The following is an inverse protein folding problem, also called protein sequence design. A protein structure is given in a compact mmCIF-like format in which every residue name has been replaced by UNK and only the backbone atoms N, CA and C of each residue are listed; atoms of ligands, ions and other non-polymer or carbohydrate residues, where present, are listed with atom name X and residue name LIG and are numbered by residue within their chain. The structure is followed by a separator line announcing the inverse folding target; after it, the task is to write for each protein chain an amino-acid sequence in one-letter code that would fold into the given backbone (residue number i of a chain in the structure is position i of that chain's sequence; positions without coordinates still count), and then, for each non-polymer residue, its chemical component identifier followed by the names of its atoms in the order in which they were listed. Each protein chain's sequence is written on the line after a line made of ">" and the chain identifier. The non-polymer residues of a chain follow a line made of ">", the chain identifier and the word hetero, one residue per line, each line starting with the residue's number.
data_IF_909449727875
#
_entry.id   IF_909449727875
#
_cell.length_a   1.000
_cell.length_b   1.000
_cell.length_c   1.000
_cell.angle_alpha   90.00
_cell.angle_beta   90.00
_cell.angle_gamma   90.00
#
_symmetry.space_group_name_H-M   'P 1'
#
loop_
_entity.id
_entity.type
_entity.pdbx_description
1 polymer ?
#
# COMPACT_ATOMS: atom_id res chain seq x y z
N UNK A 1 30.26 20.98 -27.15
CA UNK A 1 30.68 19.49 -26.43
C UNK A 1 29.16 18.83 -25.82
N UNK A 2 29.15 17.22 -26.73
CA UNK A 2 27.53 16.72 -26.22
C UNK A 2 27.87 16.14 -24.51
N UNK A 3 27.00 16.44 -24.08
CA UNK A 3 26.68 15.92 -22.22
C UNK A 3 25.23 15.85 -22.47
N UNK A 4 25.12 14.51 -22.85
CA UNK A 4 23.60 14.38 -22.78
C UNK A 4 23.37 12.89 -21.43
N UNK A 5 22.70 13.40 -20.40
CA UNK A 5 22.57 12.82 -19.45
C UNK A 5 20.67 12.50 -19.64
N UNK A 6 20.23 12.02 -20.54
CA UNK A 6 18.78 11.49 -20.40
C UNK A 6 18.82 10.89 -19.38
N UNK A 7 17.87 11.02 -18.29
CA UNK A 7 16.97 10.41 -17.38
C UNK A 7 17.26 8.53 -17.70
N UNK A 8 17.97 8.10 -16.68
CA UNK A 8 18.17 6.39 -17.10
C UNK A 8 17.00 5.50 -16.09
N UNK A 9 16.58 5.05 -16.96
CA UNK A 9 15.50 4.25 -16.94
C UNK A 9 15.92 3.32 -15.80
N UNK A 10 14.88 2.71 -14.99
CA UNK A 10 15.46 1.35 -13.70
C UNK A 10 15.43 0.37 -15.00
N UNK A 11 16.96 -0.03 -14.94
CA UNK A 11 17.62 -0.88 -15.66
C UNK A 11 17.25 -2.61 -14.76
N UNK A 12 16.30 -2.83 -14.90
CA UNK A 12 15.94 -4.69 -14.69
C UNK A 12 17.13 -5.87 -14.54
N UNK A 13 17.84 -5.48 -15.51
CA UNK A 13 19.22 -6.30 -15.70
C UNK A 13 19.90 -5.98 -14.73
N UNK A 14 19.64 -4.93 -13.89
CA UNK A 14 20.93 -4.84 -12.95
C UNK A 14 20.49 -5.79 -11.30
N UNK A 15 18.81 -5.75 -11.44
CA UNK A 15 18.77 -6.99 -9.94
C UNK A 15 18.92 -8.37 -10.47
N UNK A 16 19.20 -8.73 -11.83
CA UNK A 16 19.48 -10.05 -12.39
C UNK A 16 20.83 -9.98 -12.39
N UNK A 17 21.55 -11.18 -11.02
CA UNK A 17 22.76 -11.46 -10.66
C UNK A 17 23.50 -12.38 -11.91
N UNK A 18 24.23 -11.56 -13.00
CA UNK A 18 24.85 -12.17 -13.55
C UNK A 18 25.67 -13.39 -13.08
N UNK A 19 25.74 -14.29 -13.74
CA UNK A 19 26.25 -15.68 -13.69
C UNK A 19 27.76 -15.84 -12.54
N UNK A 20 28.49 -14.72 -13.08
CA UNK A 20 30.18 -14.21 -13.01
C UNK A 20 29.89 -13.89 -11.28
N UNK A 21 28.80 -13.45 -10.82
CA UNK A 21 28.74 -13.20 -9.20
C UNK A 21 28.68 -14.39 -8.09
N UNK A 22 28.37 -15.50 -8.00
CA UNK A 22 29.23 -16.89 -7.80
C UNK A 22 30.01 -17.76 -7.75
N UNK A 23 30.55 -18.02 -6.24
CA UNK A 23 31.75 -18.70 -6.22
C UNK A 23 30.74 -20.00 -5.40
N UNK A 24 31.96 -21.17 -6.14
CA UNK A 24 31.20 -22.74 -5.60
C UNK A 24 32.53 -22.98 -4.53
N UNK A 25 32.31 -22.95 -3.39
CA UNK A 25 33.49 -24.17 -2.24
C UNK A 25 32.30 -25.26 -2.40
N UNK A 26 32.98 -26.28 -2.84
CA UNK A 26 32.51 -27.72 -2.89
C UNK A 26 31.10 -27.95 -3.16
N UNK A 27 30.43 -28.84 -2.68
CA UNK A 27 28.96 -28.86 -2.88
C UNK A 27 27.71 -27.19 -2.79
N UNK A 28 28.33 -26.40 -2.28
CA UNK A 28 27.53 -25.27 -2.13
C UNK A 28 27.63 -24.14 -2.95
N UNK A 29 26.85 -23.18 -3.42
CA UNK A 29 26.89 -21.62 -4.00
C UNK A 29 26.63 -20.95 -3.76
N UNK A 30 27.54 -19.97 -3.69
CA UNK A 30 27.64 -18.93 -2.55
C UNK A 30 27.71 -17.40 -3.62
N UNK A 31 26.87 -16.46 -2.88
CA UNK A 31 27.48 -15.20 -3.95
C UNK A 31 28.87 -14.44 -3.13
N UNK A 32 29.89 -14.32 -3.87
CA UNK A 32 30.83 -12.86 -4.13
C UNK A 32 30.99 -12.00 -2.58
N UNK A 33 29.24 -11.21 -2.92
CA UNK A 33 28.90 -10.64 -1.91
C UNK A 33 28.73 -10.65 -0.69
N UNK A 34 27.80 -12.40 -0.62
CA UNK A 34 27.78 -12.74 1.05
C UNK A 34 28.53 -13.58 1.64
N UNK A 35 29.90 -13.80 0.38
CA UNK A 35 31.17 -14.43 1.13
C UNK A 35 32.29 -12.90 1.59
N UNK A 36 32.23 -11.89 1.45
CA UNK A 36 32.81 -10.74 1.59
C UNK A 36 32.47 -10.50 3.17
N UNK A 37 31.19 -9.99 2.94
CA UNK A 37 30.15 -9.86 4.10
C UNK A 37 30.22 -10.61 5.44
N UNK A 38 30.74 -12.43 4.89
CA UNK A 38 30.67 -13.11 5.87
C UNK A 38 32.55 -13.41 6.39
N UNK A 39 33.27 -13.13 5.40
CA UNK A 39 35.01 -12.58 5.93
C UNK A 39 34.82 -11.14 7.05
N UNK A 40 34.41 -9.93 6.76
CA UNK A 40 34.27 -9.30 7.24
C UNK A 40 33.83 -9.35 8.72
N UNK A 41 32.60 -10.21 8.58
CA UNK A 41 32.06 -10.41 10.09
C UNK A 41 33.17 -11.34 10.75
N UNK A 42 33.41 -12.28 10.02
CA UNK A 42 34.15 -13.27 10.92
C UNK A 42 35.22 -12.65 11.20
N UNK A 43 36.41 -11.87 10.94
CA UNK A 43 37.02 -10.58 11.34
C UNK A 43 36.58 -9.73 12.29
N UNK A 44 35.85 -9.33 12.35
CA UNK A 44 35.44 -8.27 13.28
C UNK A 44 34.86 -8.73 14.65
N UNK A 45 34.75 -10.15 14.43
CA UNK A 45 34.08 -11.31 15.41
C UNK A 45 35.39 -11.43 16.49
N UNK A 46 36.28 -12.03 15.25
CA UNK A 46 37.86 -12.32 16.11
C UNK A 46 38.36 -11.13 16.57
N UNK A 47 38.27 -10.26 16.00
CA UNK A 47 39.04 -8.62 16.52
C UNK A 47 38.37 -8.15 18.22
N UNK A 48 37.16 -8.52 18.09
CA UNK A 48 36.00 -8.05 19.23
C UNK A 48 36.23 -9.25 20.57
N UNK A 49 37.04 -10.50 20.06
CA UNK A 49 37.23 -11.85 20.92
C UNK A 49 38.85 -11.69 21.07
N UNK A 50 39.42 -11.05 20.64
CA UNK A 50 40.92 -10.43 20.68
C UNK A 50 40.92 -9.45 21.61
N UNK A 51 39.85 -8.27 21.34
CA UNK A 51 39.82 -7.02 22.13
C UNK A 51 39.33 -7.63 23.72
N UNK A 52 38.09 -8.58 24.06
CA UNK A 52 37.91 -8.74 24.80
C UNK A 52 38.78 -9.75 25.89
N UNK A 53 40.08 -10.77 25.32
CA UNK A 53 40.85 -11.34 25.79
C UNK A 53 41.72 -10.38 26.59
N UNK A 54 42.40 -9.30 25.38
CA UNK A 54 43.24 -8.26 25.96
C UNK A 54 42.89 -7.04 27.17
N UNK A 55 41.65 -7.50 27.25
CA UNK A 55 40.72 -6.18 28.65
C UNK A 55 40.98 -7.26 29.60
N UNK A 56 39.99 -8.70 29.36
CA UNK A 56 40.37 -9.59 30.65
C UNK A 56 41.70 -9.82 31.27
N UNK A 57 42.80 -9.77 30.40
CA UNK A 57 44.11 -9.60 30.40
C UNK A 57 44.68 -8.15 31.61
N UNK A 58 43.94 -7.17 30.92
CA UNK A 58 44.36 -6.08 31.67
C UNK A 58 43.94 -5.89 32.66
N UNK A 59 42.30 -6.42 33.08
CA UNK A 59 41.36 -6.32 34.12
C UNK A 59 41.97 -7.04 35.07
N UNK A 60 43.09 -8.23 35.08
CA UNK A 60 42.93 -9.41 35.98
C UNK A 60 44.58 -8.85 36.12
N UNK A 61 45.22 -8.08 35.55
CA UNK A 61 46.43 -7.30 36.39
C UNK A 61 46.11 -6.46 37.27
N UNK A 62 44.97 -5.49 37.24
CA UNK A 62 44.59 -4.40 37.73
C UNK A 62 43.96 -4.77 38.89
N UNK A 63 43.68 -5.69 39.52
CA UNK A 63 43.01 -6.32 40.72
C UNK A 63 43.95 -7.02 41.97
N UNK A 64 44.91 -5.69 41.75
CA UNK A 64 45.93 -6.26 43.29
C UNK A 64 46.05 -4.36 43.69
N UNK A 65 44.82 -3.82 43.39
CA UNK A 65 44.84 -2.45 44.25
C UNK A 65 43.61 -1.66 43.68
N UNK A 66 42.77 -1.40 45.40
CA UNK A 66 42.24 -0.89 46.01
C UNK A 66 40.75 -1.07 45.90
N UNK A 67 40.22 -0.95 46.91
CA UNK A 67 38.61 -0.93 47.76
C UNK A 67 37.92 0.32 47.77
N UNK A 68 36.53 -0.29 47.88
CA UNK A 68 35.49 1.08 48.15
C UNK A 68 35.70 2.06 47.44
N UNK A 69 34.47 2.28 47.60
CA UNK A 69 32.60 3.03 48.18
C UNK A 69 31.70 2.80 47.50
N UNK A 70 30.76 2.38 48.27
CA UNK A 70 29.07 2.65 47.45
C UNK A 70 28.68 3.88 47.25
N UNK A 71 27.46 3.95 46.58
CA UNK A 71 26.15 4.01 47.34
C UNK A 71 25.04 4.60 45.88
N UNK A 72 23.78 4.34 46.21
CA UNK A 72 22.67 4.15 45.69
C UNK A 72 21.83 5.64 46.34
N UNK A 73 21.09 6.11 44.98
CA UNK A 73 19.67 6.16 45.64
C UNK A 73 18.54 6.32 44.55
N UNK A 74 17.39 6.34 45.04
CA UNK A 74 16.55 6.39 44.43
C UNK A 74 15.67 7.46 43.97
N UNK A 75 14.51 7.80 42.83
CA UNK A 75 13.08 7.95 43.15
C UNK A 75 12.71 9.32 44.21
N UNK A 76 12.10 10.09 43.36
CA UNK A 76 10.94 11.05 43.91
C UNK A 76 10.49 11.95 43.23
N UNK A 77 9.16 11.96 43.16
CA UNK A 77 8.53 13.06 42.24
C UNK A 77 6.88 12.74 41.85
N UNK A 78 5.86 12.33 42.24
CA UNK A 78 4.44 13.32 42.88
C UNK A 78 3.54 13.72 41.68
N UNK A 79 2.46 12.59 42.52
CA UNK A 79 1.10 13.70 41.84
C UNK A 79 0.54 15.14 41.79
N UNK A 80 -0.32 15.52 40.95
CA UNK A 80 -1.13 16.40 41.24
C UNK A 80 -2.46 16.48 40.32
N UNK A 81 -3.59 16.57 40.89
CA UNK A 81 -4.83 17.01 39.98
C UNK A 81 -4.98 18.78 40.82
N UNK A 82 -5.29 19.33 39.52
CA UNK A 82 -7.17 20.36 40.18
C UNK A 82 -7.57 21.26 38.80
N UNK A 83 -8.59 20.98 38.84
CA UNK A 83 -9.95 22.16 38.30
C UNK A 83 -9.61 23.35 37.63
N UNK A 84 -10.06 23.35 36.95
CA UNK A 84 -11.28 24.66 36.27
C UNK A 84 -10.90 25.99 35.91
N UNK A 85 -11.52 26.71 34.76
CA UNK A 85 -11.05 27.65 34.15
C UNK A 85 -12.11 27.76 33.10
N UNK A 86 -12.95 28.69 32.70
CA UNK A 86 -13.66 28.84 31.93
C UNK A 86 -13.64 30.56 31.14
N UNK A 87 -13.90 30.46 29.63
CA UNK A 87 -14.37 31.02 28.89
C UNK A 87 -14.11 31.48 27.44
N UNK A 88 -15.35 30.81 26.58
CA UNK A 88 -15.19 31.10 25.15
C UNK A 88 -16.54 31.85 24.99
N UNK A 89 -16.10 33.05 23.37
CA UNK A 89 -17.69 33.51 23.07
C UNK A 89 -18.31 32.86 21.74
N UNK A 90 -19.44 32.99 21.95
CA UNK A 90 -20.70 32.46 21.18
C UNK A 90 -20.31 33.11 19.90
N UNK A 91 -20.63 33.14 18.38
CA UNK A 91 -21.13 33.23 17.60
C UNK A 91 -21.89 33.08 16.34
N UNK A 92 -23.02 33.71 16.18
CA UNK A 92 -24.16 33.07 15.72
C UNK A 92 -23.99 33.48 14.09
N UNK A 93 -24.28 32.72 13.18
CA UNK A 93 -24.47 33.38 11.38
C UNK A 93 -26.40 33.02 11.28
N UNK A 94 -26.80 34.63 11.25
CA UNK A 94 -28.34 34.91 10.29
C UNK A 94 -27.74 34.54 8.68
N UNK A 95 -29.31 34.30 8.10
CA UNK A 95 -28.91 33.32 7.06
C UNK A 95 -28.76 34.30 5.83
N UNK A 96 -28.77 34.11 4.59
CA UNK A 96 -28.50 34.76 3.05
C UNK A 96 -29.76 33.67 2.36
N UNK A 97 -30.39 34.02 1.83
CA UNK A 97 -31.22 33.46 0.96
C UNK A 97 -30.48 33.79 -0.62
N UNK A 98 -30.44 32.98 -1.38
CA UNK A 98 -30.61 33.57 -2.53
C UNK A 98 -30.39 32.46 -3.67
N UNK A 99 -31.91 32.68 -4.59
CA UNK A 99 -31.68 31.63 -5.39
C UNK A 99 -31.26 31.84 -6.71
N UNK A 100 -30.32 30.79 -7.05
CA UNK A 100 -30.01 30.81 -8.69
C UNK A 100 -30.66 29.79 -9.94
N UNK A 101 -31.76 30.78 -10.43
CA UNK A 101 -31.86 30.05 -11.76
C UNK A 101 -30.84 29.19 -12.50
N UNK A 102 -31.24 28.07 -13.18
CA UNK A 102 -30.23 26.94 -14.16
C UNK A 102 -30.63 27.74 -15.27
N UNK A 103 -29.79 28.35 -15.94
CA UNK A 103 -29.64 28.31 -17.61
C UNK A 103 -28.67 27.67 -18.75
N UNK A 104 -29.30 27.13 -19.05
CA UNK A 104 -28.70 25.85 -19.73
C UNK A 104 -28.26 26.43 -21.22
N UNK A 105 -26.99 26.14 -21.46
CA UNK A 105 -26.49 26.94 -22.68
C UNK A 105 -25.91 25.49 -23.29
N UNK A 106 -26.66 24.86 -24.23
CA UNK A 106 -26.09 23.94 -25.41
C UNK A 106 -24.54 24.71 -25.87
N UNK A 107 -23.41 23.86 -26.42
CA UNK A 107 -22.63 24.50 -26.97
C UNK A 107 -22.67 22.89 -28.31
N UNK A 108 -23.10 23.15 -29.49
CA UNK A 108 -22.55 21.83 -30.55
C UNK A 108 -21.53 21.99 -30.35
N UNK A 109 -20.63 21.18 -31.08
CA UNK A 109 -19.24 20.64 -31.45
C UNK A 109 -19.84 20.72 -33.12
N UNK A 110 -18.62 21.32 -33.52
CA UNK A 110 -18.77 20.96 -34.97
C UNK A 110 -17.13 20.01 -35.42
N UNK A 111 -17.08 19.55 -36.53
CA UNK A 111 -16.01 18.29 -36.81
C UNK A 111 -14.92 18.79 -37.39
N UNK A 112 -13.54 18.61 -36.84
CA UNK A 112 -12.56 19.31 -37.73
C UNK A 112 -12.05 17.92 -38.57
N UNK A 113 -11.79 18.16 -39.77
CA UNK A 113 -11.22 17.48 -40.62
C UNK A 113 -9.72 17.44 -40.99
N UNK A 114 -9.13 16.57 -40.79
CA UNK A 114 -7.40 16.50 -40.48
C UNK A 114 -6.52 17.41 -41.43
N UNK A 115 -5.52 18.03 -41.34
CA UNK A 115 -4.60 18.40 -41.84
C UNK A 115 -3.00 17.86 -41.86
N UNK A 116 -2.89 17.70 -43.51
CA UNK A 116 -1.68 17.22 -43.51
C UNK A 116 -0.35 17.70 -42.54
N UNK A 117 0.85 17.04 -42.16
CA UNK A 117 1.46 17.10 -41.43
C UNK A 117 2.92 18.04 -42.55
N UNK A 118 3.20 19.18 -42.02
CA UNK A 118 4.29 19.60 -42.77
C UNK A 118 5.63 19.45 -42.19
N UNK A 119 6.62 19.35 -42.95
CA UNK A 119 7.89 18.90 -42.47
C UNK A 119 8.22 20.05 -41.66
N UNK A 120 8.63 20.35 -40.46
CA UNK A 120 9.80 20.98 -39.79
C UNK A 120 10.88 21.79 -40.54
N UNK A 121 10.66 22.73 -40.78
CA UNK A 121 12.11 23.50 -41.34
C UNK A 121 12.64 24.44 -39.75
N UNK A 122 13.97 24.43 -39.52
CA UNK A 122 14.70 25.07 -38.44
C UNK A 122 14.87 26.23 -39.09
N UNK A 123 13.67 27.30 -37.98
CA UNK A 123 13.77 28.92 -37.80
C UNK A 123 15.07 28.92 -37.48
N UNK A 124 16.28 29.92 -37.47
CA UNK A 124 16.94 30.16 -36.94
C UNK A 124 16.63 31.46 -35.99
N UNK A 125 17.24 30.88 -34.58
CA UNK A 125 17.32 31.06 -33.26
C UNK A 125 16.79 33.29 -33.53
N UNK A 126 15.79 33.39 -32.75
CA UNK A 126 15.19 34.61 -32.80
C UNK A 126 16.01 35.14 -32.05
N UNK A 127 16.96 36.30 -32.46
CA UNK A 127 17.18 37.01 -31.45
C UNK A 127 16.78 37.16 -29.60
N UNK A 128 17.90 36.84 -28.52
CA UNK A 128 17.31 37.19 -27.14
C UNK A 128 17.20 38.64 -27.14
N UNK A 129 15.52 39.51 -27.35
CA UNK A 129 15.56 40.43 -27.03
C UNK A 129 16.08 40.53 -25.53
N UNK A 130 16.69 41.16 -24.49
CA UNK A 130 16.53 41.86 -23.24
C UNK A 130 15.13 41.63 -22.76
N UNK A 131 14.98 40.85 -21.91
CA UNK A 131 13.41 41.55 -21.35
C UNK A 131 13.19 43.03 -20.60
N UNK A 132 13.12 43.85 -21.23
CA UNK A 132 12.72 45.27 -20.55
C UNK A 132 11.16 45.56 -20.60
N UNK A 133 10.48 44.12 -20.21
CA UNK A 133 8.96 44.61 -20.27
C UNK A 133 9.28 44.75 -19.21
N UNK A 134 8.71 46.32 -18.62
CA UNK A 134 8.02 46.63 -16.92
C UNK A 134 7.05 46.48 -17.51
N UNK A 135 6.18 45.58 -17.29
CA UNK A 135 4.78 45.41 -17.01
C UNK A 135 4.86 45.52 -15.42
N UNK A 136 4.34 46.62 -14.61
CA UNK A 136 3.62 46.68 -13.88
C UNK A 136 3.59 45.36 -13.16
N UNK A 137 4.21 44.20 -12.36
CA UNK A 137 3.82 43.45 -11.64
C UNK A 137 2.80 44.10 -10.80
N UNK A 138 1.48 44.08 -10.93
CA UNK A 138 0.54 43.83 -10.32
C UNK A 138 0.59 42.95 -9.21
N UNK A 139 0.80 42.92 -8.44
CA UNK A 139 1.10 41.85 -7.07
C UNK A 139 -0.47 41.59 -6.51
N UNK A 140 -0.31 40.50 -6.63
CA UNK A 140 -1.68 39.95 -6.76
C UNK A 140 -1.68 39.82 -4.90
N UNK A 141 -2.19 40.62 -4.08
CA UNK A 141 -2.32 40.96 -2.62
C UNK A 141 -3.81 40.32 -1.87
N UNK A 142 -4.29 39.45 -3.08
CA UNK A 142 -5.64 38.26 -2.57
C UNK A 142 -5.00 38.02 -1.45
N UNK A 143 -5.82 37.39 0.01
CA UNK A 143 -5.64 36.47 0.68
C UNK A 143 -5.25 34.71 -0.01
N UNK A 144 -5.95 34.63 -1.18
CA UNK A 144 -5.66 33.18 -1.37
C UNK A 144 -3.95 33.00 -2.19
N UNK A 145 -3.90 34.01 -2.72
CA UNK A 145 -2.67 34.56 -3.57
C UNK A 145 -1.11 34.34 -2.27
N UNK A 146 -1.66 35.46 -1.38
CA UNK A 146 -0.86 35.51 -0.46
C UNK A 146 -0.48 33.91 0.26
N UNK A 147 -1.18 33.19 0.82
CA UNK A 147 -1.59 31.87 1.31
C UNK A 147 -0.42 30.83 0.33
N UNK A 148 -1.20 31.07 -1.34
CA UNK A 148 -0.33 30.27 -2.01
C UNK A 148 0.96 30.21 -2.29
N UNK A 149 1.42 32.00 -1.99
CA UNK A 149 3.02 32.15 -2.21
C UNK A 149 4.04 31.88 -0.70
N UNK A 150 3.17 31.81 0.55
CA UNK A 150 3.50 31.56 1.56
C UNK A 150 3.91 29.84 1.66
N UNK A 151 2.75 29.30 1.14
CA UNK A 151 3.17 27.47 0.95
C UNK A 151 4.11 27.84 -0.19
N UNK A 152 4.46 28.26 -1.38
CA UNK A 152 5.76 28.10 -2.33
C UNK A 152 6.86 28.22 -2.01
N UNK A 153 7.31 29.39 -1.17
CA UNK A 153 8.39 29.90 -0.45
C UNK A 153 8.78 28.88 0.78
N UNK A 154 7.73 28.54 1.34
CA UNK A 154 7.92 27.71 2.92
C UNK A 154 8.51 26.27 2.46
N UNK A 155 8.06 25.57 1.57
CA UNK A 155 8.66 24.68 0.63
C UNK A 155 10.18 24.78 0.02
N UNK A 156 10.19 25.70 -0.58
CA UNK A 156 11.90 25.86 -1.61
C UNK A 156 12.72 25.92 -0.82
N UNK A 157 14.00 25.48 -1.55
CA UNK A 157 14.83 26.16 -1.30
C UNK A 157 16.08 26.98 -2.07
N UNK A 158 15.66 28.10 -2.02
CA UNK A 158 16.39 29.26 -3.01
C UNK A 158 17.91 28.78 -3.13
N UNK A 159 18.59 28.28 -2.24
CA UNK A 159 19.74 28.04 -2.42
C UNK A 159 20.74 26.72 -3.81
N UNK A 160 19.13 26.24 -4.29
CA UNK A 160 19.54 24.80 -5.34
C UNK A 160 19.27 25.16 -6.70
N UNK A 161 20.01 25.65 -7.33
CA UNK A 161 19.59 26.40 -9.14
C UNK A 161 18.58 25.50 -9.20
N UNK A 162 17.66 25.74 -9.43
CA UNK A 162 16.05 25.38 -10.35
C UNK A 162 16.61 24.57 -11.82
N UNK A 163 17.63 24.52 -12.39
CA UNK A 163 18.13 24.21 -13.71
C UNK A 163 18.91 22.83 -13.45
N UNK A 164 19.78 22.89 -12.28
CA UNK A 164 20.68 21.59 -11.85
C UNK A 164 19.25 20.68 -11.30
N UNK A 165 19.07 20.93 -10.19
CA UNK A 165 17.92 20.09 -9.67
C UNK A 165 16.34 21.42 -8.78
N UNK A 166 15.56 21.09 -9.97
CA UNK A 166 14.51 21.35 -10.06
C UNK A 166 13.59 20.70 -8.23
N UNK A 167 13.78 19.51 -8.31
CA UNK A 167 13.10 18.60 -6.97
C UNK A 167 13.40 19.40 -5.85
N UNK A 168 15.05 19.36 -5.42
CA UNK A 168 15.51 19.97 -4.58
C UNK A 168 15.57 21.50 -3.98
N UNK A 169 15.38 21.78 -5.31
CA UNK A 169 14.73 23.55 -5.05
C UNK A 169 13.26 23.71 -4.84
N UNK A 170 12.22 23.17 -5.18
CA UNK A 170 10.68 23.06 -5.15
C UNK A 170 10.87 22.45 -3.95
N UNK A 171 11.41 21.57 -3.39
CA UNK A 171 10.88 20.78 -1.86
C UNK A 171 11.84 20.85 -0.81
N UNK A 172 13.29 21.16 -0.91
CA UNK A 172 14.00 20.86 0.08
C UNK A 172 13.56 20.98 0.90
N UNK A 173 12.76 22.04 1.47
CA UNK A 173 12.41 22.33 3.00
C UNK A 173 11.03 21.73 3.05
N UNK A 174 10.54 21.04 2.03
CA UNK A 174 8.88 20.61 2.26
C UNK A 174 9.14 19.54 3.82
N UNK A 175 10.46 18.87 3.95
CA UNK A 175 10.38 17.64 5.21
C UNK A 175 10.17 18.54 6.13
N UNK A 176 10.80 19.70 6.39
CA UNK A 176 11.01 21.02 7.77
C UNK A 176 9.52 21.03 7.67
N UNK A 177 9.02 21.91 6.53
CA UNK A 177 7.38 22.56 7.17
C UNK A 177 6.44 21.03 7.09
N UNK A 178 6.47 19.75 7.08
CA UNK A 178 5.69 18.85 7.19
C UNK A 178 6.34 17.58 7.75
N UNK A 179 6.48 18.26 8.82
CA UNK A 179 7.03 16.74 9.59
C UNK A 179 6.34 15.74 9.66
N UNK A 180 6.54 13.83 10.08
CA UNK A 180 6.49 12.69 9.83
C UNK A 180 5.78 13.16 11.21
N UNK A 181 4.03 12.81 11.13
CA UNK A 181 3.32 11.86 11.96
C UNK A 181 3.19 10.85 12.17
N UNK A 182 2.79 9.97 13.65
CA UNK A 182 2.73 9.05 14.26
C UNK A 182 1.68 8.45 12.84
N UNK A 183 2.21 7.24 12.71
CA UNK A 183 0.83 6.49 11.52
C UNK A 183 0.59 6.80 10.25
N UNK A 184 1.89 7.64 9.53
CA UNK A 184 1.60 8.02 8.17
C UNK A 184 2.76 7.03 7.53
N UNK A 185 2.56 6.47 6.83
CA UNK A 185 3.58 5.93 5.74
C UNK A 185 4.84 6.93 4.44
N UNK A 186 4.10 7.54 4.10
CA UNK A 186 5.03 8.66 3.00
C UNK A 186 4.01 9.97 3.47
N UNK A 187 4.84 10.78 3.49
CA UNK A 187 4.30 12.64 4.15
C UNK A 187 4.49 13.49 2.47
N UNK A 188 3.27 13.48 1.78
CA UNK A 188 3.39 14.38 0.42
C UNK A 188 2.20 15.21 -0.01
N UNK A 189 2.12 16.25 -0.28
CA UNK A 189 1.25 16.93 -0.87
C UNK A 189 -0.19 16.04 -0.85
N UNK A 190 -0.29 15.05 -2.14
CA UNK A 190 -1.40 14.42 -1.88
C UNK A 190 -1.73 14.06 -0.39
N UNK A 191 -1.14 12.92 -0.22
CA UNK A 191 -1.71 12.41 1.20
C UNK A 191 -2.35 13.29 2.30
N UNK A 192 -1.36 14.51 2.02
CA UNK A 192 -1.95 15.61 3.37
C UNK A 192 -3.25 16.09 3.18
N UNK A 193 -3.13 16.36 1.99
CA UNK A 193 -4.57 16.32 1.94
C UNK A 193 -5.75 15.38 1.65
N UNK A 194 -5.70 14.08 1.54
CA UNK A 194 -6.31 13.16 1.42
C UNK A 194 -6.35 12.95 2.95
N UNK A 195 -5.71 13.35 3.89
CA UNK A 195 -5.79 12.92 5.27
C UNK A 195 -6.83 14.02 5.89
N UNK A 196 -6.40 15.91 5.75
CA UNK A 196 -7.25 16.41 5.89
C UNK A 196 -8.79 16.07 5.23
N UNK A 197 -9.19 15.30 4.41
CA UNK A 197 -10.60 15.44 3.96
C UNK A 197 -10.82 14.31 4.45
N UNK A 198 -10.12 12.95 4.47
CA UNK A 198 -10.62 12.19 5.88
C UNK A 198 -11.07 12.19 6.79
N UNK A 199 -10.25 12.86 7.49
CA UNK A 199 -10.56 13.87 8.93
C UNK A 199 -11.77 14.60 8.97
N UNK A 200 -12.19 15.89 7.83
CA UNK A 200 -13.62 16.20 7.32
C UNK A 200 -14.73 15.40 7.33
N UNK A 201 -14.54 14.46 6.31
CA UNK A 201 -15.47 13.04 6.45
C UNK A 201 -15.68 12.38 7.39
N UNK A 202 -14.96 12.17 8.40
CA UNK A 202 -15.08 10.97 9.24
C UNK A 202 -15.79 12.33 10.67
N UNK A 203 -15.57 13.35 11.03
CA UNK A 203 -16.30 14.15 11.73
C UNK A 203 -17.36 14.28 10.91
N UNK A 204 -18.18 14.55 9.94
CA UNK A 204 -19.38 14.86 9.35
C UNK A 204 -20.05 13.54 9.48
N UNK A 205 -19.12 12.39 9.21
CA UNK A 205 -20.15 10.93 9.30
C UNK A 205 -20.12 10.34 11.22
N UNK A 206 -19.77 11.34 11.95
CA UNK A 206 -20.25 10.75 13.48
C UNK A 206 -20.99 12.16 13.84
N UNK A 207 -21.92 13.05 13.25
CA UNK A 207 -22.66 13.67 13.28
C UNK A 207 -24.19 12.85 13.50
N UNK A 208 -24.98 13.42 14.06
CA UNK A 208 -26.32 12.96 13.98
C UNK A 208 -26.82 12.80 12.55
N UNK A 209 -27.89 11.89 12.03
CA UNK A 209 -28.84 11.56 11.02
C UNK A 209 -29.49 12.69 10.91
N UNK A 210 -29.32 13.48 9.68
CA UNK A 210 -30.33 14.48 9.17
C UNK A 210 -31.58 14.20 8.69
N UNK A 211 -31.11 13.02 7.89
CA UNK A 211 -32.05 12.26 6.91
C UNK A 211 -32.17 11.02 7.92
N UNK A 212 -33.46 10.55 8.16
CA UNK A 212 -34.05 9.41 8.71
C UNK A 212 -34.59 8.63 8.06
N UNK A 213 -34.80 9.08 7.29
CA UNK A 213 -35.90 7.96 6.19
C UNK A 213 -35.32 6.34 5.91
N UNK A 214 -35.85 5.43 5.32
CA UNK A 214 -35.33 3.57 5.36
C UNK A 214 -34.12 3.96 4.14
N UNK A 215 -34.37 4.58 2.97
CA UNK A 215 -33.76 4.82 1.68
C UNK A 215 -32.50 5.83 1.97
N UNK A 216 -32.66 6.40 3.08
CA UNK A 216 -31.49 7.31 2.76
C UNK A 216 -29.80 6.95 3.21
N UNK A 217 -29.06 7.41 1.81
CA UNK A 217 -27.75 7.26 1.74
C UNK A 217 -26.67 7.63 3.21
N UNK A 218 -27.16 9.01 3.86
CA UNK A 218 -26.84 9.26 4.77
C UNK A 218 -27.15 8.41 5.92
N UNK A 219 -27.63 8.30 6.27
CA UNK A 219 -28.27 7.13 7.85
C UNK A 219 -27.51 6.04 7.26
N UNK A 220 -27.57 5.41 6.03
CA UNK A 220 -27.14 3.80 5.64
C UNK A 220 -24.87 4.35 5.97
N UNK A 221 -25.02 5.10 5.54
CA UNK A 221 -23.51 5.15 5.63
C UNK A 221 -22.92 5.57 7.29
N UNK A 222 -23.77 6.39 8.11
CA UNK A 222 -23.08 6.77 9.29
C UNK A 222 -23.30 5.14 9.79
N UNK A 223 -24.69 4.58 9.80
CA UNK A 223 -24.55 3.36 10.44
C UNK A 223 -23.59 2.59 10.59
N UNK A 224 -23.38 2.00 9.18
CA UNK A 224 -21.93 1.34 8.70
C UNK A 224 -20.57 1.50 9.43
N UNK A 225 -20.30 2.71 9.26
CA UNK A 225 -19.39 3.54 10.44
C UNK A 225 -19.56 2.93 11.83
N UNK A 226 -20.23 3.44 12.46
CA UNK A 226 -20.93 3.17 13.77
C UNK A 226 -20.78 1.46 13.71
N UNK A 227 -21.16 0.75 12.78
CA UNK A 227 -20.61 -0.73 12.94
C UNK A 227 -19.23 -1.31 13.03
N UNK A 228 -18.26 -0.50 12.62
CA UNK A 228 -16.91 -0.71 12.71
C UNK A 228 -15.94 -0.66 13.66
N UNK A 229 -16.40 0.82 14.07
CA UNK A 229 -15.48 1.31 15.67
C UNK A 229 -15.96 0.53 16.78
N UNK A 230 -17.03 -0.69 16.84
CA UNK A 230 -17.39 -0.80 18.19
C UNK A 230 -17.55 -2.46 18.18
N UNK A 231 -17.20 -3.18 17.33
CA UNK A 231 -17.90 -4.45 16.76
C UNK A 231 -17.03 -5.54 17.61
N UNK A 232 -15.83 -5.21 17.68
CA UNK A 232 -14.55 -6.04 18.50
C UNK A 232 -15.04 -6.21 20.10
N UNK A 233 -15.26 -5.35 20.36
CA UNK A 233 -15.64 -4.67 21.97
C UNK A 233 -16.78 -5.02 22.17
N UNK A 234 -17.87 -4.31 21.43
CA UNK A 234 -19.01 -4.77 22.30
C UNK A 234 -19.96 -6.05 22.16
N UNK A 235 -18.92 -7.06 21.05
CA UNK A 235 -19.45 -8.25 20.99
C UNK A 235 -18.97 -9.47 21.43
N UNK A 236 -17.73 -9.25 22.09
CA UNK A 236 -17.03 -9.69 22.93
C UNK A 236 -16.50 -10.74 21.98
N UNK A 237 -16.90 -11.24 20.67
CA UNK A 237 -16.77 -12.76 19.66
C UNK A 237 -15.75 -12.83 18.90
N UNK A 238 -14.44 -11.65 19.09
CA UNK A 238 -13.26 -11.66 18.52
C UNK A 238 -13.00 -12.29 17.23
N UNK A 239 -12.15 -13.16 17.02
CA UNK A 239 -12.45 -13.96 15.59
C UNK A 239 -13.50 -15.11 15.18
N UNK A 240 -14.26 -15.09 16.37
CA UNK A 240 -15.47 -16.47 15.83
C UNK A 240 -16.13 -15.80 14.89
N UNK A 241 -16.87 -14.84 14.48
CA UNK A 241 -17.99 -14.05 13.18
C UNK A 241 -17.37 -15.09 11.87
N UNK A 242 -15.69 -14.60 11.65
CA UNK A 242 -14.89 -14.99 10.84
C UNK A 242 -15.31 -16.47 10.67
N UNK A 243 -15.21 -17.27 11.65
CA UNK A 243 -14.74 -18.79 11.60
C UNK A 243 -16.42 -18.94 11.43
N UNK A 244 -17.22 -18.76 11.72
CA UNK A 244 -18.12 -19.10 11.39
C UNK A 244 -19.36 -18.65 10.49
N UNK A 245 -19.17 -17.45 9.86
CA UNK A 245 -19.69 -16.93 8.62
C UNK A 245 -18.56 -16.75 7.39
N UNK A 246 -17.45 -16.89 7.69
CA UNK A 246 -16.55 -17.33 6.09
C UNK A 246 -16.25 -18.80 6.14
N UNK A 247 -15.33 -19.01 7.16
CA UNK A 247 -14.81 -20.50 7.31
C UNK A 247 -15.91 -21.89 7.12
N UNK A 248 -17.08 -21.92 7.96
CA UNK A 248 -17.56 -22.83 7.45
C UNK A 248 -18.39 -22.70 6.36
N UNK A 249 -18.77 -21.88 5.87
CA UNK A 249 -19.64 -21.67 4.79
C UNK A 249 -18.60 -22.43 3.25
N UNK A 250 -17.16 -22.01 3.76
CA UNK A 250 -16.46 -22.44 2.45
C UNK A 250 -15.95 -23.95 2.67
N UNK A 251 -16.56 -24.59 3.84
CA UNK A 251 -15.99 -26.11 3.58
C UNK A 251 -15.39 -26.44 5.02
N UNK A 252 -15.38 -25.14 6.12
CA UNK A 252 -14.58 -25.48 6.99
C UNK A 252 -13.02 -25.44 6.76
N UNK A 253 -11.97 -25.55 7.91
CA UNK A 253 -10.38 -25.42 7.69
C UNK A 253 -9.56 -26.39 8.58
N UNK A 254 -8.70 -27.11 7.63
CA UNK A 254 -8.05 -28.33 7.99
C UNK A 254 -6.95 -27.66 9.68
N UNK A 255 -6.77 -26.09 9.64
CA UNK A 255 -6.50 -25.82 10.74
C UNK A 255 -7.39 -26.48 11.92
N UNK A 256 -8.73 -26.16 11.69
CA UNK A 256 -9.67 -26.18 12.98
C UNK A 256 -10.29 -27.18 12.91
N UNK A 257 -9.38 -28.35 12.26
CA UNK A 257 -10.31 -29.86 12.17
C UNK A 257 -11.80 -30.01 11.59
N UNK A 258 -12.03 -29.02 10.76
CA UNK A 258 -13.67 -28.97 10.11
C UNK A 258 -13.29 -28.82 8.62
N UNK A 259 -12.32 -29.49 8.46
CA UNK A 259 -12.36 -29.90 6.74
C UNK A 259 -12.34 -31.26 6.52
N UNK A 260 -12.66 -31.52 5.14
CA UNK A 260 -12.74 -32.97 4.95
C UNK A 260 -12.15 -33.26 3.60
N UNK A 261 -11.22 -33.52 3.09
CA UNK A 261 -11.33 -33.99 1.26
C UNK A 261 -12.67 -34.47 0.84
N UNK A 262 -13.21 -35.44 1.19
CA UNK A 262 -14.36 -35.67 0.67
C UNK A 262 -15.36 -34.71 0.58
N UNK A 263 -15.72 -33.21 1.21
CA UNK A 263 -15.95 -32.53 0.41
C UNK A 263 -15.70 -31.33 -0.16
N UNK A 264 -14.37 -31.68 -0.13
CA UNK A 264 -13.79 -30.95 -0.92
C UNK A 264 -14.06 -30.24 -2.52
N UNK A 265 -14.79 -29.06 -2.55
CA UNK A 265 -15.19 -29.02 -4.42
C UNK A 265 -14.47 -27.90 -4.66
N UNK A 266 -13.20 -27.72 -5.21
CA UNK A 266 -12.83 -26.64 -5.77
C UNK A 266 -13.35 -25.42 -6.10
N UNK A 267 -14.59 -25.77 -7.37
CA UNK A 267 -15.22 -24.83 -8.09
C UNK A 267 -15.95 -23.79 -6.92
N UNK A 268 -16.54 -24.66 -6.05
CA UNK A 268 -17.68 -23.88 -5.06
C UNK A 268 -16.66 -23.43 -4.08
N UNK A 269 -16.05 -23.44 -3.82
CA UNK A 269 -15.04 -22.77 -3.35
C UNK A 269 -14.47 -21.58 -3.46
N UNK A 270 -14.19 -21.42 -4.75
CA UNK A 270 -13.84 -20.41 -5.46
C UNK A 270 -15.10 -19.62 -6.27
N UNK A 271 -16.13 -20.38 -6.42
CA UNK A 271 -17.49 -18.94 -6.53
C UNK A 271 -17.65 -18.25 -5.46
N UNK A 272 -17.41 -19.08 -3.77
CA UNK A 272 -18.33 -18.39 -2.90
C UNK A 272 -16.56 -17.49 -2.01
N UNK A 273 -15.61 -17.64 -2.74
CA UNK A 273 -14.81 -16.48 -2.38
C UNK A 273 -14.68 -15.60 -2.97
N UNK A 274 -14.89 -15.70 -4.09
CA UNK A 274 -14.90 -14.39 -5.09
C UNK A 274 -15.75 -13.69 -5.20
N UNK A 275 -16.50 -14.31 -4.88
CA UNK A 275 -18.13 -13.80 -5.12
C UNK A 275 -19.15 -13.12 -4.26
N UNK A 276 -19.17 -13.88 -3.35
CA UNK A 276 -19.75 -13.83 -2.02
C UNK A 276 -18.90 -12.86 -0.95
N UNK A 277 -17.80 -13.53 -0.67
CA UNK A 277 -16.72 -12.69 -0.10
C UNK A 277 -15.95 -11.62 -0.61
N UNK A 278 -15.71 -11.92 -1.99
CA UNK A 278 -15.05 -10.63 -2.53
C UNK A 278 -13.45 -10.68 -2.68
N UNK A 279 -13.03 -12.04 -1.90
CA UNK A 279 -11.61 -12.28 -1.42
C UNK A 279 -10.40 -12.63 -2.49
N UNK A 280 -10.80 -12.89 -3.44
CA UNK A 280 -10.19 -12.77 -5.04
C UNK A 280 -8.84 -13.71 -4.92
N UNK A 281 -9.43 -15.04 -4.46
CA UNK A 281 -8.19 -16.22 -4.29
C UNK A 281 -8.02 -16.56 -6.00
N UNK A 282 -6.64 -16.77 -6.34
CA UNK A 282 -6.14 -17.44 -7.03
C UNK A 282 -5.98 -15.84 -8.38
N UNK A 283 -6.83 -15.63 -8.87
CA UNK A 283 -7.59 -14.29 -9.47
C UNK A 283 -8.66 -13.64 -9.12
N UNK A 284 -8.55 -12.15 -9.75
CA UNK A 284 -9.62 -11.63 -9.39
C UNK A 284 -10.06 -11.56 -11.09
N UNK A 285 -11.86 -11.46 -10.47
CA UNK A 285 -12.99 -11.36 -11.62
C UNK A 285 -13.75 -9.77 -11.23
N UNK A 286 -13.51 -9.04 -12.75
CA UNK A 286 -14.05 -7.60 -12.63
C UNK A 286 -14.96 -7.95 -13.84
N UNK A 287 -15.57 -6.58 -14.02
CA UNK A 287 -16.73 -6.18 -15.33
C UNK A 287 -15.75 -5.12 -15.51
N UNK A 288 -15.31 -4.62 -16.86
CA UNK A 288 -14.38 -3.75 -17.05
C UNK A 288 -14.55 -3.53 -18.73
N UNK A 289 -14.12 -2.36 -19.08
CA UNK A 289 -14.54 -2.27 -20.46
C UNK A 289 -12.94 -1.72 -20.99
N UNK A 290 -12.74 -1.83 -22.81
CA UNK A 290 -11.40 -1.85 -22.66
C UNK A 290 -11.14 -0.18 -23.30
N UNK A 291 -10.18 -0.01 -23.64
CA UNK A 291 -10.06 0.97 -24.57
C UNK A 291 -10.32 1.40 -25.39
N UNK A 292 -10.71 0.23 -26.55
CA UNK A 292 -11.10 0.56 -27.74
C UNK A 292 -12.90 0.66 -27.74
N UNK A 293 -13.51 -0.17 -26.85
CA UNK A 293 -14.70 -0.16 -26.71
C UNK A 293 -15.18 -0.11 -25.25
N UNK A 294 -15.94 0.99 -25.59
CA UNK A 294 -17.01 1.26 -23.75
C UNK A 294 -18.12 0.73 -24.10
N UNK A 295 -18.75 0.79 -25.07
CA UNK A 295 -20.01 0.71 -25.26
C UNK A 295 -20.50 -1.13 -24.51
N UNK A 296 -19.49 -1.91 -24.60
CA UNK A 296 -19.70 -3.71 -24.13
C UNK A 296 -18.55 -3.78 -23.22
N UNK A 297 -19.07 -3.94 -22.10
CA UNK A 297 -18.35 -4.19 -21.30
C UNK A 297 -17.55 -6.00 -21.26
N UNK A 298 -16.50 -6.45 -20.72
CA UNK A 298 -16.35 -7.48 -20.91
C UNK A 298 -15.83 -7.86 -19.46
N UNK A 299 -15.68 -9.53 -19.80
CA UNK A 299 -15.19 -9.55 -17.82
C UNK A 299 -13.75 -10.01 -17.51
N UNK A 300 -12.95 -9.63 -16.91
CA UNK A 300 -11.79 -9.45 -16.75
C UNK A 300 -10.79 -10.27 -15.75
N UNK A 301 -10.10 -11.25 -16.13
CA UNK A 301 -9.66 -12.02 -15.03
C UNK A 301 -7.77 -11.75 -14.84
N UNK A 302 -8.05 -11.04 -13.88
CA UNK A 302 -6.51 -10.70 -13.49
C UNK A 302 -5.85 -11.25 -12.36
N UNK A 303 -4.91 -11.26 -12.46
CA UNK A 303 -3.84 -11.87 -11.11
C UNK A 303 -4.25 -11.41 -9.96
N UNK A 304 -4.47 -12.61 -8.83
CA UNK A 304 -4.50 -12.36 -7.45
C UNK A 304 -2.81 -11.35 -6.82
N UNK A 305 -3.18 -10.36 -6.46
CA UNK A 305 -2.02 -9.90 -5.80
C UNK A 305 -1.61 -10.37 -4.45
N UNK A 306 -0.97 -11.17 -4.11
CA UNK A 306 -0.26 -11.85 -2.85
C UNK A 306 0.97 -10.94 -2.53
N UNK A 307 1.14 -10.01 -1.36
CA UNK A 307 1.84 -9.60 -0.43
C UNK A 307 2.85 -10.83 0.09
N UNK A 308 2.93 -11.70 -0.52
CA UNK A 308 3.53 -12.43 0.17
C UNK A 308 5.42 -12.70 -0.08
N UNK A 309 5.52 -12.18 -1.33
CA UNK A 309 6.69 -11.75 -1.91
C UNK A 309 7.77 -11.19 -1.14
N UNK A 310 7.11 -9.45 -0.69
CA UNK A 310 7.76 -8.58 -0.01
C UNK A 310 7.72 -9.73 1.48
N UNK A 311 6.97 -9.58 2.44
CA UNK A 311 6.90 -10.29 3.37
C UNK A 311 8.02 -11.30 3.62
N UNK A 312 8.12 -12.71 2.42
CA UNK A 312 9.33 -13.14 2.40
C UNK A 312 10.53 -12.52 2.64
N UNK A 313 11.01 -11.63 1.78
CA UNK A 313 11.98 -10.91 1.25
C UNK A 313 12.52 -10.06 2.70
N UNK A 314 11.41 -10.05 3.36
CA UNK A 314 11.70 -9.32 4.90
C UNK A 314 11.91 -10.26 5.93
N UNK A 315 11.86 -11.90 5.50
CA UNK A 315 11.95 -13.00 6.81
C UNK A 315 10.59 -13.03 7.90
N UNK A 316 9.81 -11.93 7.33
CA UNK A 316 8.30 -12.04 8.22
C UNK A 316 6.98 -12.64 7.52
N UNK A 317 7.08 -13.88 6.48
CA UNK A 317 5.79 -14.51 6.10
C UNK A 317 5.67 -15.43 7.14
N UNK A 318 6.43 -16.52 7.91
CA UNK A 318 5.90 -17.26 8.51
C UNK A 318 5.28 -16.77 9.84
N UNK A 319 6.01 -15.86 10.15
CA UNK A 319 5.18 -15.20 11.63
C UNK A 319 4.25 -14.71 11.44
N UNK A 320 4.19 -13.91 10.13
CA UNK A 320 2.61 -13.32 10.18
C UNK A 320 1.83 -14.70 9.43
N UNK A 321 1.64 -15.37 8.82
CA UNK A 321 0.72 -16.39 8.34
C UNK A 321 0.49 -16.84 10.02
N UNK A 322 1.63 -17.74 10.78
CA UNK A 322 1.17 -18.33 12.19
C UNK A 322 0.63 -17.65 13.02
N UNK A 323 0.78 -16.36 13.34
CA UNK A 323 0.43 -14.95 14.13
C UNK A 323 -1.33 -15.28 13.67
N UNK A 324 -1.42 -15.15 12.20
CA UNK A 324 -2.59 -15.20 11.87
C UNK A 324 -3.76 -16.46 12.57
N UNK A 325 -3.13 -17.41 12.58
CA UNK A 325 -3.52 -18.88 12.27
C UNK A 325 -4.04 -18.97 13.45
N UNK A 326 -2.85 -18.63 14.79
CA UNK A 326 -2.64 -18.37 16.14
C UNK A 326 -4.13 -18.06 16.68
N UNK A 327 -4.35 -16.86 15.94
CA UNK A 327 -5.22 -16.10 16.46
C UNK A 327 -6.84 -16.83 15.94
N UNK A 328 -7.07 -17.18 14.87
CA UNK A 328 -8.06 -17.95 14.71
C UNK A 328 -8.49 -19.60 15.35
N UNK A 329 -7.09 -20.28 15.69
CA UNK A 329 -7.22 -20.96 16.44
C UNK A 329 -7.64 -21.35 17.83
N UNK A 330 -7.32 -19.51 18.35
CA UNK A 330 -7.48 -18.96 19.90
C UNK A 330 -8.87 -19.01 19.71
N UNK A 331 -9.07 -18.37 18.56
CA UNK A 331 -10.86 -17.69 18.79
C UNK A 331 -12.18 -18.81 17.96
N UNK A 332 -11.59 -19.80 17.41
CA UNK A 332 -12.71 -20.98 17.18
C UNK A 332 -13.42 -21.34 18.50
N UNK A 333 -14.78 -21.63 18.47
CA UNK A 333 -15.57 -22.46 19.45
C UNK A 333 -15.47 -23.97 19.16
N UNK A 334 -15.42 -25.28 19.54
CA UNK A 334 -14.31 -25.03 20.79
C UNK A 334 -13.06 -24.20 20.42
N UNK A 335 -12.26 -23.81 21.07
CA UNK A 335 -10.92 -23.26 21.04
C UNK A 335 -9.98 -24.60 20.53
N UNK A 336 -8.89 -24.34 19.67
CA UNK A 336 -7.78 -25.55 19.23
C UNK A 336 -6.76 -24.99 19.36
N UNK A 337 -5.97 -26.01 19.71
CA UNK A 337 -4.66 -25.47 19.72
C UNK A 337 -3.56 -26.61 19.37
N UNK A 338 -3.53 -26.65 17.91
CA UNK A 338 -2.99 -28.06 17.75
C UNK A 338 -1.45 -27.27 16.62
N UNK A 339 -0.47 -27.38 17.30
CA UNK A 339 0.86 -27.25 16.71
C UNK A 339 1.30 -27.45 15.12
N UNK A 340 0.97 -28.89 15.31
CA UNK A 340 1.74 -30.04 14.16
C UNK A 340 0.75 -29.46 13.19
N UNK A 341 -0.81 -29.23 12.56
CA UNK A 341 -1.80 -28.94 12.06
C UNK A 341 -1.05 -27.17 11.32
N UNK A 342 -0.71 -26.39 12.87
CA UNK A 342 -0.74 -25.10 12.64
C UNK A 342 0.37 -24.79 11.55
N UNK A 343 1.64 -25.91 11.55
CA UNK A 343 3.10 -25.58 11.25
C UNK A 343 2.60 -26.75 9.74
N UNK A 344 1.77 -27.19 9.68
CA UNK A 344 1.45 -27.82 8.12
C UNK A 344 0.84 -26.42 7.48
N UNK A 345 0.36 -26.00 7.84
CA UNK A 345 -0.30 -24.87 7.36
C UNK A 345 0.00 -23.61 6.72
N UNK A 346 1.39 -23.54 8.13
CA UNK A 346 2.24 -22.25 7.75
C UNK A 346 3.08 -22.59 6.23
N UNK A 347 3.42 -23.81 6.35
CA UNK A 347 4.55 -24.23 5.28
C UNK A 347 3.60 -24.40 4.26
N UNK A 348 2.45 -24.88 3.99
CA UNK A 348 1.74 -25.47 2.64
C UNK A 348 1.49 -23.60 1.85
N UNK A 349 0.38 -23.02 3.02
CA UNK A 349 0.02 -21.74 2.57
C UNK A 349 1.27 -20.76 1.11
N UNK A 350 2.83 -20.78 2.25
CA UNK A 350 4.06 -20.32 1.65
C UNK A 350 4.52 -20.67 0.50
N UNK A 351 4.37 -21.93 0.66
CA UNK A 351 4.68 -22.33 -0.31
C UNK A 351 4.09 -22.13 -1.59
N UNK A 352 2.91 -22.60 -1.32
CA UNK A 352 1.74 -22.05 -2.24
C UNK A 352 1.54 -20.58 -2.77
N UNK A 353 1.78 -20.08 -1.87
CA UNK A 353 1.58 -18.43 -1.95
C UNK A 353 3.02 -17.47 -2.86
N UNK A 354 4.04 -18.40 -2.48
CA UNK A 354 5.48 -17.95 -3.15
C UNK A 354 5.45 -18.30 -4.80
N UNK A 355 4.58 -19.83 -4.67
CA UNK A 355 4.59 -20.06 -6.41
C UNK A 355 3.89 -19.36 -7.14
N UNK A 356 2.34 -18.59 -6.44
CA UNK A 356 1.47 -18.10 -7.19
C UNK A 356 2.37 -16.76 -7.24
N UNK A 357 3.08 -16.25 -6.40
CA UNK A 357 3.75 -14.12 -6.99
C UNK A 357 4.73 -14.85 -7.86
N UNK A 358 5.49 -15.49 -8.18
CA UNK A 358 6.55 -15.81 -9.19
C UNK A 358 5.61 -16.19 -10.83
N UNK A 359 4.35 -17.04 -10.47
CA UNK A 359 3.31 -16.80 -11.59
C UNK A 359 3.07 -15.15 -12.36
N UNK A 360 2.86 -14.83 -11.05
CA UNK A 360 2.26 -13.50 -11.52
C UNK A 360 3.30 -12.50 -11.22
N UNK A 361 4.51 -12.47 -11.21
CA UNK A 361 5.36 -11.47 -11.61
C UNK A 361 5.32 -11.05 -13.07
N UNK A 362 4.91 -11.75 -14.10
CA UNK A 362 5.43 -11.96 -15.33
C UNK A 362 4.44 -10.74 -16.25
N UNK A 363 4.83 -9.37 -16.15
CA UNK A 363 3.98 -8.43 -17.05
C UNK A 363 4.10 -8.38 -18.42
N UNK A 364 3.09 -9.21 -18.93
CA UNK A 364 3.07 -9.15 -20.23
C UNK A 364 3.49 -7.95 -21.22
N UNK A 365 4.40 -7.53 -22.03
CA UNK A 365 5.10 -6.50 -22.76
C UNK A 365 4.03 -6.05 -23.65
N UNK A 366 2.83 -6.34 -24.17
CA UNK A 366 1.67 -6.17 -24.85
C UNK A 366 0.19 -6.00 -24.44
N UNK A 367 -0.60 -4.91 -24.89
CA UNK A 367 -1.74 -4.83 -24.11
C UNK A 367 -2.68 -6.25 -24.14
N UNK A 368 -3.26 -6.46 -23.31
CA UNK A 368 -3.99 -7.46 -23.13
C UNK A 368 -5.50 -7.56 -23.45
N UNK A 369 -5.93 -5.85 -23.64
CA UNK A 369 -7.05 -5.99 -24.31
C UNK A 369 -7.72 -5.66 -25.67
N UNK A 370 -6.22 -5.75 -26.13
CA UNK A 370 -6.44 -5.76 -27.84
C UNK A 370 -7.46 -6.95 -28.10
N UNK A 371 -8.52 -6.51 -29.15
CA UNK A 371 -9.23 -7.91 -29.66
C UNK A 371 -8.70 -9.12 -29.85
N UNK A 372 -8.39 -8.96 -30.87
CA UNK A 372 -7.55 -10.90 -31.14
C UNK A 372 -6.91 -11.37 -29.88
N UNK A 373 -6.62 -10.88 -28.45
CA UNK A 373 -6.19 -10.65 -27.94
C UNK A 373 -7.30 -12.24 -26.32
N UNK A 374 -8.70 -11.22 -26.95
CA UNK A 374 -9.77 -11.42 -26.23
C UNK A 374 -9.64 -13.02 -26.10
N UNK A 375 -10.52 -13.52 -25.30
CA UNK A 375 -10.95 -15.33 -24.82
C UNK A 375 -12.48 -15.25 -24.83
N UNK A 376 -12.76 -16.24 -25.56
CA UNK A 376 -14.61 -16.90 -25.49
C UNK A 376 -14.22 -17.91 -23.75
N UNK A 377 -15.25 -17.99 -23.47
CA UNK A 377 -15.59 -18.67 -22.05
C UNK A 377 -14.95 -20.60 -22.29
N UNK A 378 -15.35 -20.60 -23.74
CA UNK A 378 -14.84 -21.98 -23.64
C UNK A 378 -13.53 -22.64 -24.15
N UNK A 379 -12.93 -21.50 -24.42
CA UNK A 379 -11.34 -21.10 -24.89
C UNK A 379 -10.70 -21.25 -23.27
N UNK A 380 -11.25 -20.68 -22.54
CA UNK A 380 -10.93 -20.39 -21.04
C UNK A 380 -10.98 -21.73 -20.29
N UNK A 381 -11.83 -22.29 -20.10
CA UNK A 381 -12.62 -23.93 -19.61
C UNK A 381 -11.05 -24.82 -20.57
N UNK A 382 -10.84 -24.58 -21.54
CA UNK A 382 -10.04 -26.09 -22.36
C UNK A 382 -8.52 -25.57 -22.30
N UNK A 383 -8.26 -23.90 -21.68
CA UNK A 383 -6.93 -23.71 -21.53
C UNK A 383 -6.51 -24.15 -19.74
N UNK A 384 -7.30 -24.35 -19.10
CA UNK A 384 -7.41 -24.53 -17.96
C UNK A 384 -7.49 -26.55 -17.82
N UNK A 385 -8.01 -27.46 -19.24
CA UNK A 385 -7.87 -27.92 -18.63
C UNK A 385 -9.34 -28.52 -17.89
N UNK A 386 -10.53 -27.72 -18.13
CA UNK A 386 -11.87 -27.87 -17.17
C UNK A 386 -11.52 -28.22 -15.51
N UNK A 387 -10.31 -27.91 -15.10
CA UNK A 387 -10.15 -28.25 -14.00
C UNK A 387 -11.00 -26.88 -12.85
N UNK A 388 -10.96 -25.69 -13.28
CA UNK A 388 -11.75 -24.56 -13.28
C UNK A 388 -12.68 -24.36 -14.23
N UNK A 389 -14.35 -24.47 -14.13
CA UNK A 389 -15.20 -23.80 -15.24
C UNK A 389 -15.80 -22.72 -15.01
N UNK A 390 -15.13 -21.55 -15.61
CA UNK A 390 -15.30 -20.27 -15.94
C UNK A 390 -17.71 -20.39 -16.47
N UNK A 391 -17.44 -21.25 -17.29
CA UNK A 391 -18.83 -21.07 -18.07
C UNK A 391 -19.51 -22.82 -17.93
N UNK A 392 -20.63 -22.60 -17.12
CA UNK A 392 -21.33 -24.24 -17.77
C UNK A 392 -22.27 -24.16 -19.34
N UNK A 393 -22.49 -24.55 -19.93
CA UNK A 393 -23.67 -24.72 -20.85
C UNK A 393 -24.97 -25.43 -20.34
N UNK A 394 -25.86 -24.42 -20.18
CA UNK A 394 -27.00 -24.92 -19.99
C UNK A 394 -27.53 -26.16 -20.67
N UNK A 395 -27.53 -27.05 -20.24
CA UNK A 395 -28.41 -27.97 -21.09
C UNK A 395 -29.71 -27.59 -21.40
N UNK A 396 -30.39 -27.32 -22.60
CA UNK A 396 -31.26 -27.00 -23.45
C UNK A 396 -31.99 -28.74 -23.09
N UNK A 397 -32.77 -28.86 -21.93
CA UNK A 397 -33.45 -29.62 -22.31
C UNK A 397 -34.50 -29.48 -22.11
N UNK A 398 -35.04 -29.18 -23.19
CA UNK A 398 -36.82 -28.41 -23.96
C UNK A 398 -37.43 -30.10 -23.45
#
# INVERSE_FOLDING_TARGET
>A
MAGGDSYKEFDTASVIPSEDSVVLLGKYKFRKRDLLFGGITALALLTCLILAIALGVVANQKHDGAASVAASNALTGDNCSETAGTSSPQVTPAPSTDKRTQTTTSKQEQPTTGRPAQPCTTLPPKPVQPCTSTLPAEFCETAPCLQASTYALTNMNESVDPCEDFYSFACGKFHEASPPVMYTSDITPKNIIHDQNAIRLLRSLLESVEESHELSYERKLKQFLQSCTDHFNKLGRRGLPFVESIVKPLGGWYLLDTWSVSDFNLQTILTKANIDFMANIFFRVSVTYTSHNWNQPIIELHESSSRYIWLYYLGKLNEYIGGLCSLIQRDSNPPVNNTIRLKQVIDDVVEVGLRLDMIATYIPESDAHLPEKLYTLSQLNNNVSNKVRYYKKKSRDF
#
